data_IF_486599718361
#
_entry.id   IF_486599718361
#
_cell.length_a   1.000
_cell.length_b   1.000
_cell.length_c   1.000
_cell.angle_alpha   90.00
_cell.angle_beta   90.00
_cell.angle_gamma   90.00
#
_symmetry.space_group_name_H-M   'P 1'
#
loop_
_entity.id
_entity.type
_entity.pdbx_description
1 polymer ?
#
# COMPACT_ATOMS: atom_id res chain seq x y z
N UNK A 1 1.42 8.85 5.35
CA UNK A 1 1.60 7.44 6.03
C UNK A 1 3.14 7.30 5.83
N UNK A 2 3.86 6.25 7.00
CA UNK A 2 4.96 5.59 6.79
C UNK A 2 5.58 4.06 6.43
N UNK A 3 6.08 3.86 5.17
CA UNK A 3 6.02 2.92 5.17
C UNK A 3 7.64 2.33 5.63
N UNK A 4 7.19 1.04 6.35
CA UNK A 4 8.14 0.14 7.37
C UNK A 4 8.77 -1.02 6.10
N UNK A 5 7.86 -1.43 5.91
CA UNK A 5 8.26 -2.66 4.91
C UNK A 5 7.52 -2.74 3.04
N UNK A 6 8.80 -3.41 2.69
CA UNK A 6 8.25 -3.22 0.54
C UNK A 6 8.04 -4.82 0.73
N UNK A 7 7.40 -5.35 0.02
CA UNK A 7 7.14 -6.74 -0.47
C UNK A 7 7.39 -7.32 -2.09
N UNK A 8 6.69 -5.81 -2.81
CA UNK A 8 6.69 -6.27 -4.26
C UNK A 8 7.09 -4.80 -4.65
N UNK A 9 7.69 -4.62 -5.41
CA UNK A 9 7.60 -3.37 -6.46
C UNK A 9 7.47 -3.42 -7.80
N UNK A 10 7.29 -2.13 -8.42
CA UNK A 10 6.96 -2.00 -9.69
C UNK A 10 8.61 -1.39 -9.97
N UNK A 11 9.52 -2.26 -11.87
CA UNK A 11 10.65 -2.46 -11.67
C UNK A 11 11.52 -0.64 -11.52
N UNK A 12 10.44 0.22 -12.30
CA UNK A 12 10.93 1.86 -12.26
C UNK A 12 10.42 2.09 -11.27
N UNK A 13 9.61 1.81 -9.80
CA UNK A 13 9.48 2.16 -8.88
C UNK A 13 10.16 3.45 -7.91
N UNK A 14 9.87 4.36 -7.71
CA UNK A 14 10.94 5.57 -6.81
C UNK A 14 10.45 5.31 -5.31
N UNK A 15 9.64 4.49 -4.99
CA UNK A 15 8.99 3.66 -3.74
C UNK A 15 9.83 4.11 -2.88
N UNK A 16 10.02 3.87 -1.59
CA UNK A 16 11.50 4.26 -0.59
C UNK A 16 10.49 4.07 0.88
N UNK A 17 11.11 3.54 1.61
CA UNK A 17 10.98 3.32 3.44
C UNK A 17 10.83 4.46 3.57
N UNK A 18 10.24 4.95 5.08
CA UNK A 18 9.78 6.56 5.21
C UNK A 18 8.24 6.84 4.66
N UNK A 19 8.36 8.30 5.10
CA UNK A 19 6.49 9.13 4.91
C UNK A 19 7.10 9.08 3.17
N UNK A 20 5.51 8.87 3.14
CA UNK A 20 4.47 8.87 1.28
C UNK A 20 3.24 9.61 1.52
N UNK A 21 2.82 9.93 0.35
CA UNK A 21 1.74 10.67 0.10
C UNK A 21 1.32 9.24 -0.16
N UNK A 22 -0.33 8.82 0.36
CA UNK A 22 -1.15 7.76 0.12
C UNK A 22 -2.15 8.89 -0.75
N UNK A 23 -2.47 8.93 -1.88
CA UNK A 23 -3.51 9.17 -2.98
C UNK A 23 -4.40 8.53 -3.48
N UNK A 24 -5.95 9.16 -2.84
CA UNK A 24 -7.28 8.57 -2.93
C UNK A 24 -7.96 9.31 -4.26
N UNK A 25 -8.77 8.43 -4.87
CA UNK A 25 -9.78 9.18 -5.48
C UNK A 25 -11.25 9.61 -4.78
N UNK A 26 -11.27 10.95 -5.30
CA UNK A 26 -12.42 11.80 -4.31
C UNK A 26 -13.76 11.05 -4.55
N UNK A 27 -13.70 10.51 -5.80
CA UNK A 27 -14.74 9.40 -5.33
C UNK A 27 -15.44 8.18 -4.38
N UNK A 28 -13.92 7.81 -3.73
CA UNK A 28 -13.45 6.80 -3.10
C UNK A 28 -13.86 7.38 -1.63
N UNK A 29 -13.59 8.43 -1.80
CA UNK A 29 -13.93 9.38 0.20
C UNK A 29 -15.16 9.49 0.20
N UNK A 30 -15.92 10.16 -1.10
CA UNK A 30 -17.57 9.96 -0.63
C UNK A 30 -17.89 8.38 0.06
N UNK A 31 -17.91 7.51 -0.46
CA UNK A 31 -17.79 6.39 0.01
C UNK A 31 -17.37 5.96 1.73
N UNK A 32 -16.52 6.20 2.13
CA UNK A 32 -15.33 6.07 3.35
C UNK A 32 -14.65 5.22 3.33
N UNK A 33 -13.71 5.18 1.83
CA UNK A 33 -12.63 4.34 1.56
C UNK A 33 -11.63 5.10 1.09
N UNK A 34 -10.82 4.27 2.12
CA UNK A 34 -10.56 2.69 2.71
C UNK A 34 -11.08 3.11 4.20
N UNK A 35 -11.12 1.94 5.03
CA UNK A 35 -11.93 2.02 6.64
C UNK A 35 -10.09 2.01 6.93
N UNK A 36 -9.20 3.22 7.28
CA UNK A 36 -8.25 2.97 8.01
C UNK A 36 -7.79 3.58 9.17
N UNK A 37 -7.53 3.25 10.26
CA UNK A 37 -7.75 3.82 11.70
C UNK A 37 -6.03 4.53 11.88
N UNK A 38 -5.82 5.69 12.68
CA UNK A 38 -4.01 6.18 12.60
C UNK A 38 -3.85 5.40 13.14
N UNK A 39 -2.52 5.15 13.30
CA UNK A 39 -1.45 4.53 14.38
C UNK A 39 -1.37 3.19 13.86
N UNK A 40 -2.58 2.30 13.17
CA UNK A 40 -2.25 1.23 13.26
C UNK A 40 -1.68 0.55 11.72
N UNK A 41 -0.86 -0.49 11.71
CA UNK A 41 -0.01 -1.08 10.68
C UNK A 41 -0.99 -1.70 9.57
N UNK A 42 -0.67 -1.20 8.31
CA UNK A 42 -1.74 -1.84 7.21
C UNK A 42 -1.07 -2.07 6.02
N UNK A 43 -1.65 -3.87 5.75
CA UNK A 43 -0.68 -4.46 4.42
C UNK A 43 -1.66 -4.12 3.35
N UNK A 44 -0.61 -2.43 2.49
CA UNK A 44 -1.55 -2.26 1.51
C UNK A 44 -1.17 -3.04 0.07
N UNK A 45 -1.99 -3.17 -0.64
CA UNK A 45 -1.22 -4.17 -2.02
C UNK A 45 -2.07 -3.24 -3.09
N UNK A 46 -1.61 -3.08 -3.84
CA UNK A 46 -2.05 -2.14 -5.01
C UNK A 46 -1.12 -1.50 -6.25
N UNK A 47 -1.31 -0.76 -6.49
CA UNK A 47 -0.32 -0.01 -7.97
C UNK A 47 0.37 1.36 -7.52
N UNK A 48 1.07 1.14 -7.89
CA UNK A 48 2.40 2.91 -6.71
C UNK A 48 1.64 3.76 -7.79
N UNK A 49 1.66 3.96 -8.90
CA UNK A 49 1.02 4.81 -9.85
C UNK A 49 0.04 4.72 -10.55
N UNK A 50 -1.06 5.99 -10.44
CA UNK A 50 -2.07 5.72 -11.32
C UNK A 50 -1.90 7.18 -12.37
N UNK A 51 -0.85 6.83 -13.33
CA UNK A 51 -1.49 8.02 -15.16
C UNK A 51 0.26 8.64 -14.15
N UNK A 52 0.07 10.39 -14.69
CA UNK A 52 0.75 11.29 -14.25
C UNK A 52 1.23 11.85 -12.74
N UNK A 53 0.79 11.48 -11.64
CA UNK A 53 0.46 11.41 -10.32
C UNK A 53 2.15 11.50 -10.26
N UNK A 54 2.14 12.49 -8.91
CA UNK A 54 2.98 12.56 -7.76
C UNK A 54 3.91 11.51 -7.39
N UNK A 55 5.21 10.86 -6.84
CA UNK A 55 5.45 9.88 -6.53
C UNK A 55 3.95 9.23 -4.88
N UNK A 56 4.15 8.12 -4.62
CA UNK A 56 2.97 7.88 -4.01
C UNK A 56 2.47 6.52 -3.88
N UNK A 57 1.25 5.75 -2.98
CA UNK A 57 0.82 4.77 -3.43
C UNK A 57 -0.54 5.49 -3.41
N UNK A 58 -1.09 5.07 -4.89
CA UNK A 58 -2.41 5.13 -5.37
C UNK A 58 -3.93 4.68 -4.36
N UNK A 59 -4.40 4.54 -4.13
CA UNK A 59 -5.57 3.91 -3.51
C UNK A 59 -7.34 3.50 -4.24
N UNK A 60 -7.29 2.72 -4.72
CA UNK A 60 -8.42 2.99 -5.50
C UNK A 60 -9.32 1.47 -5.24
N UNK A 61 -10.56 1.22 -5.69
CA UNK A 61 -11.49 0.13 -5.54
C UNK A 61 -10.67 -0.88 -6.08
N UNK A 62 -9.55 -0.82 -6.33
CA UNK A 62 -8.67 -2.23 -6.87
C UNK A 62 -7.49 -2.48 -5.67
N UNK A 63 -7.35 -1.77 -5.46
CA UNK A 63 -6.59 -1.78 -3.85
C UNK A 63 -6.91 -2.64 -2.63
N UNK A 64 -6.13 -3.67 -2.30
CA UNK A 64 -6.73 -4.45 -1.09
C UNK A 64 -5.54 -3.81 -0.02
N UNK A 65 -6.45 -3.06 1.59
CA UNK A 65 -5.85 -2.75 2.65
C UNK A 65 -6.44 -3.65 3.64
N UNK A 66 -5.35 -4.23 4.57
CA UNK A 66 -5.62 -5.29 5.40
C UNK A 66 -5.07 -4.86 6.61
N UNK A 67 -5.46 -4.88 8.07
CA UNK A 67 -5.20 -4.18 9.09
C UNK A 67 -3.93 -5.41 9.46
N UNK A 68 -2.97 -4.96 9.53
CA UNK A 68 -1.74 -5.87 9.79
C UNK A 68 -1.34 -6.90 10.85
N UNK A 69 -1.25 -8.05 10.88
CA UNK A 69 -1.42 -8.92 11.88
C UNK A 69 0.07 -9.75 11.80
N UNK A 70 0.48 -10.68 12.60
CA UNK A 70 1.83 -11.87 13.16
C UNK A 70 1.70 -12.23 11.49
N UNK A 71 0.83 -13.00 11.44
CA UNK A 71 0.31 -14.49 10.48
C UNK A 71 0.52 -13.95 9.11
N UNK A 72 0.08 -12.06 8.96
CA UNK A 72 0.58 -11.94 7.77
C UNK A 72 2.01 -11.52 7.28
N UNK A 73 2.60 -11.34 8.69
CA UNK A 73 4.25 -10.94 8.25
C UNK A 73 4.85 -12.61 7.71
N UNK A 74 4.34 -13.51 8.39
CA UNK A 74 4.88 -14.90 8.03
C UNK A 74 4.84 -14.76 6.70
N UNK A 75 3.35 -14.72 6.34
CA UNK A 75 2.94 -15.03 4.58
C UNK A 75 3.84 -13.78 3.91
N UNK A 76 4.15 -12.78 4.37
CA UNK A 76 4.60 -12.01 3.23
C UNK A 76 5.84 -12.57 3.45
N UNK A 77 6.94 -13.15 4.18
CA UNK A 77 8.19 -13.23 4.22
C UNK A 77 8.73 -14.80 3.09
N UNK A 78 7.14 -15.61 3.16
CA UNK A 78 7.27 -16.65 2.20
C UNK A 78 7.19 -16.38 1.04
N UNK A 79 5.98 -15.26 0.47
CA UNK A 79 5.86 -14.75 -0.49
C UNK A 79 7.26 -13.64 -0.97
N UNK A 80 7.93 -13.25 -0.61
CA UNK A 80 8.88 -12.55 -0.83
C UNK A 80 10.35 -13.67 -1.18
N UNK A 81 10.30 -14.67 -0.20
CA UNK A 81 11.57 -15.39 -0.73
C UNK A 81 10.86 -16.68 -2.29
N UNK A 82 9.69 -17.02 -2.37
CA UNK A 82 9.08 -17.74 -3.73
C UNK A 82 9.12 -16.88 -5.30
N UNK A 83 9.76 -15.42 -4.80
CA UNK A 83 10.08 -15.00 -6.17
C UNK A 83 9.24 -14.90 -7.07
N UNK A 84 8.09 -13.94 -7.15
CA UNK A 84 7.39 -13.95 -7.50
C UNK A 84 7.34 -12.16 -8.82
#
# INVERSE_FOLDING_TARGET
>A
MNIQSMYKRAPDSKLKKGAVYLWIHNKDLQCKCPKIKLNKPYLILGKEKEGNQPSGLTMNAKSIVVEWKDELHDRMRQFQRRGC
#
